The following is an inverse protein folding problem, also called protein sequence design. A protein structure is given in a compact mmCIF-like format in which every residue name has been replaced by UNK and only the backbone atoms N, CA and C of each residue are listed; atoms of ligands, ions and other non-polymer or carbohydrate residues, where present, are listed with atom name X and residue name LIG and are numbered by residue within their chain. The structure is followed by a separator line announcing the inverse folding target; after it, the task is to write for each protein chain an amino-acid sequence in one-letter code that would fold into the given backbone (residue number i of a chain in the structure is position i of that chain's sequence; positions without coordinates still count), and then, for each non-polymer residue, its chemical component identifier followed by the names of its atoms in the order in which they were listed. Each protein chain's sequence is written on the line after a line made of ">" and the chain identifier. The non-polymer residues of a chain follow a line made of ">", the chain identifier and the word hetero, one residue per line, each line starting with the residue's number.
data_IF_306671804922
#
_entry.id   IF_306671804922
#
_cell.length_a   1.000
_cell.length_b   1.000
_cell.length_c   1.000
_cell.angle_alpha   90.00
_cell.angle_beta   90.00
_cell.angle_gamma   90.00
#
_symmetry.space_group_name_H-M   'P 1'
#
loop_
_entity.id
_entity.type
_entity.pdbx_description
1 polymer ?
#
# COMPACT_ATOMS: atom_id res chain seq x y z
N UNK A 1 51.39 -16.11 -54.21
CA UNK A 1 49.88 -16.75 -53.86
C UNK A 1 50.26 -16.98 -52.41
N UNK A 2 49.30 -16.09 -51.43
CA UNK A 2 49.55 -16.69 -49.99
C UNK A 2 48.29 -16.56 -49.81
N UNK A 3 48.20 -18.37 -48.95
CA UNK A 3 47.08 -18.43 -48.59
C UNK A 3 47.10 -18.54 -47.00
N UNK A 4 46.59 -17.29 -46.42
CA UNK A 4 45.97 -17.14 -44.94
C UNK A 4 45.50 -18.47 -44.61
N UNK A 5 46.38 -18.83 -43.11
CA UNK A 5 45.92 -20.55 -42.43
C UNK A 5 44.83 -19.90 -41.64
N UNK A 6 43.94 -20.67 -41.36
CA UNK A 6 42.52 -20.06 -40.67
C UNK A 6 43.26 -20.28 -39.75
N UNK A 7 42.30 -19.11 -38.93
CA UNK A 7 42.64 -18.33 -37.72
C UNK A 7 42.39 -19.76 -36.33
N UNK A 8 43.05 -20.64 -36.18
CA UNK A 8 42.96 -21.26 -35.06
C UNK A 8 42.39 -20.81 -33.93
N UNK A 9 43.10 -19.97 -33.15
CA UNK A 9 42.81 -19.07 -32.47
C UNK A 9 41.10 -18.73 -32.15
N UNK A 10 40.32 -18.44 -32.80
CA UNK A 10 39.04 -18.17 -33.14
C UNK A 10 38.09 -19.17 -32.84
N UNK A 11 38.14 -20.71 -33.07
CA UNK A 11 37.69 -21.90 -32.92
C UNK A 11 37.87 -22.06 -31.11
N UNK A 12 39.46 -22.26 -30.51
CA UNK A 12 39.19 -22.31 -29.27
C UNK A 12 38.53 -21.11 -28.31
N UNK A 13 38.39 -19.30 -28.80
CA UNK A 13 37.70 -18.39 -27.82
C UNK A 13 36.49 -19.09 -28.01
N UNK A 14 35.52 -19.69 -28.98
CA UNK A 14 34.30 -20.14 -29.57
C UNK A 14 33.96 -21.07 -28.59
N UNK A 15 34.68 -22.10 -28.41
CA UNK A 15 34.87 -22.90 -27.64
C UNK A 15 34.45 -22.65 -25.91
N UNK A 16 35.03 -21.42 -25.40
CA UNK A 16 35.44 -20.67 -24.18
C UNK A 16 33.99 -19.97 -24.01
N UNK A 17 33.84 -19.33 -24.88
CA UNK A 17 32.27 -18.16 -24.96
C UNK A 17 31.08 -19.42 -24.56
N UNK A 18 31.29 -20.89 -25.57
CA UNK A 18 30.44 -21.59 -25.57
C UNK A 18 30.13 -22.44 -23.89
N UNK A 19 31.10 -22.38 -23.46
CA UNK A 19 31.33 -23.31 -21.75
C UNK A 19 30.79 -21.99 -21.02
N UNK A 20 31.08 -20.41 -20.85
CA UNK A 20 31.37 -19.86 -20.07
C UNK A 20 29.61 -19.49 -20.02
N UNK A 21 28.50 -19.39 -21.54
CA UNK A 21 26.90 -19.09 -21.86
C UNK A 21 26.34 -20.48 -21.43
N UNK A 22 27.19 -22.11 -21.33
CA UNK A 22 26.46 -22.72 -20.45
C UNK A 22 26.81 -22.61 -19.04
N UNK A 23 27.41 -22.11 -18.35
CA UNK A 23 27.78 -22.04 -17.16
C UNK A 23 26.51 -20.78 -16.75
N UNK A 24 26.38 -20.03 -17.31
CA UNK A 24 25.66 -19.00 -16.50
C UNK A 24 24.26 -19.41 -17.15
N UNK A 25 24.03 -20.37 -18.29
CA UNK A 25 22.68 -20.46 -17.94
C UNK A 25 22.50 -21.57 -16.71
N UNK A 26 23.44 -23.06 -16.33
CA UNK A 26 23.17 -23.57 -15.62
C UNK A 26 22.91 -22.50 -14.03
N UNK A 27 23.49 -21.81 -13.73
CA UNK A 27 23.74 -20.86 -12.94
C UNK A 27 22.69 -19.75 -12.85
N UNK A 28 21.66 -19.71 -13.39
CA UNK A 28 20.35 -19.19 -13.94
C UNK A 28 18.97 -19.63 -13.41
N UNK A 29 19.10 -21.41 -14.25
CA UNK A 29 18.08 -21.96 -13.68
C UNK A 29 17.46 -22.30 -12.14
N UNK A 30 18.49 -22.65 -11.70
CA UNK A 30 17.90 -22.37 -9.86
C UNK A 30 17.21 -20.62 -9.21
N UNK A 31 18.25 -20.17 -9.87
CA UNK A 31 17.34 -18.50 -9.43
C UNK A 31 15.97 -18.56 -10.29
N UNK A 32 15.97 -18.93 -11.37
CA UNK A 32 15.03 -18.85 -12.33
C UNK A 32 13.61 -19.70 -11.28
N UNK A 33 14.17 -21.06 -10.60
CA UNK A 33 12.95 -21.59 -10.22
C UNK A 33 12.59 -20.94 -8.55
N UNK A 34 13.19 -20.66 -8.21
CA UNK A 34 13.09 -19.91 -6.37
C UNK A 34 11.94 -18.34 -7.15
N UNK A 35 12.88 -17.54 -8.19
CA UNK A 35 11.52 -16.55 -8.68
C UNK A 35 10.58 -17.14 -8.40
N UNK A 36 10.16 -18.32 -9.94
CA UNK A 36 8.76 -19.08 -9.53
C UNK A 36 8.02 -19.48 -8.18
N UNK A 37 8.86 -19.64 -7.72
CA UNK A 37 8.66 -20.23 -6.02
C UNK A 37 7.78 -18.62 -5.64
N UNK A 38 8.56 -17.96 -5.22
CA UNK A 38 8.30 -16.98 -4.87
C UNK A 38 6.48 -15.84 -5.30
N UNK A 39 6.82 -16.25 -6.80
CA UNK A 39 5.44 -15.57 -7.73
C UNK A 39 4.43 -16.45 -7.17
N UNK A 40 4.72 -17.56 -7.32
CA UNK A 40 3.63 -18.62 -7.38
C UNK A 40 2.83 -18.68 -5.54
N UNK A 41 3.98 -18.36 -4.63
CA UNK A 41 3.74 -17.93 -3.26
C UNK A 41 2.88 -17.00 -2.58
N UNK A 42 3.45 -15.66 -3.97
CA UNK A 42 2.47 -14.62 -4.07
C UNK A 42 1.32 -14.52 -4.32
N UNK A 43 0.76 -15.50 -5.37
CA UNK A 43 -0.63 -15.72 -5.80
C UNK A 43 -1.24 -16.36 -4.92
N UNK A 44 -0.88 -17.37 -4.16
CA UNK A 44 -1.52 -18.17 -3.51
C UNK A 44 -1.84 -17.57 -2.57
N UNK A 45 -0.74 -16.51 -1.70
CA UNK A 45 -1.07 -15.54 -0.52
C UNK A 45 -1.89 -14.34 -0.79
N UNK A 46 -1.73 -13.76 -1.90
CA UNK A 46 -2.17 -12.77 -2.46
C UNK A 46 -4.08 -12.79 -2.51
N UNK A 47 -4.49 -14.06 -3.19
CA UNK A 47 -5.29 -14.86 -3.67
C UNK A 47 -6.19 -15.38 -1.84
N UNK A 48 -5.43 -15.62 -0.64
CA UNK A 48 -5.84 -16.49 0.70
C UNK A 48 -6.24 -15.08 1.15
N UNK A 49 -5.15 -14.20 1.65
CA UNK A 49 -5.58 -12.58 2.25
C UNK A 49 -6.41 -11.90 1.74
N UNK A 50 -7.00 -11.69 0.33
CA UNK A 50 -8.10 -10.87 0.23
C UNK A 50 -8.97 -11.19 -0.09
N UNK A 51 -9.46 -12.76 -0.09
CA UNK A 51 -10.87 -13.61 0.38
C UNK A 51 -10.67 -13.39 1.55
N UNK A 52 -9.99 -13.65 2.84
CA UNK A 52 -10.23 -13.34 4.49
C UNK A 52 -10.72 -11.99 4.66
N UNK A 53 -9.88 -10.46 3.76
CA UNK A 53 -10.16 -9.57 3.74
C UNK A 53 -12.12 -8.82 3.77
N UNK A 54 -12.25 -9.66 2.24
CA UNK A 54 -13.64 -9.57 1.48
C UNK A 54 -14.44 -10.33 3.00
N UNK A 55 -14.24 -11.52 3.37
CA UNK A 55 -15.18 -11.89 4.18
C UNK A 55 -15.51 -11.25 5.26
N UNK A 56 -14.11 -11.01 5.99
CA UNK A 56 -14.41 -10.31 7.44
C UNK A 56 -14.74 -8.61 7.21
N UNK A 57 -14.74 -8.15 5.95
CA UNK A 57 -15.48 -6.83 5.51
C UNK A 57 -17.01 -6.38 5.47
N UNK A 58 -17.20 -7.61 5.08
CA UNK A 58 -18.65 -8.04 4.37
C UNK A 58 -19.49 -7.58 5.77
N UNK A 59 -18.88 -8.79 7.06
CA UNK A 59 -19.57 -8.55 8.18
C UNK A 59 -19.59 -7.10 9.28
N UNK A 60 -18.91 -6.25 9.01
CA UNK A 60 -18.26 -5.11 9.16
C UNK A 60 -18.65 -4.01 9.02
N UNK A 61 -18.72 -3.95 7.18
CA UNK A 61 -18.93 -2.52 6.45
C UNK A 61 -20.48 -3.32 5.43
N UNK A 62 -21.44 -2.10 5.83
CA UNK A 62 -22.23 -2.18 4.72
C UNK A 62 -22.59 -2.21 3.94
N UNK A 63 -21.90 -1.49 3.50
CA UNK A 63 -21.45 -1.34 1.75
C UNK A 63 -20.52 -2.82 0.85
N UNK A 64 -21.17 -3.66 0.33
CA UNK A 64 -20.52 -4.39 -0.18
C UNK A 64 -19.24 -4.15 -1.26
N UNK A 65 -19.15 -2.62 -2.00
CA UNK A 65 -18.62 -2.19 -2.88
C UNK A 65 -16.94 -1.74 -1.50
N UNK A 66 -17.16 -1.28 -0.40
CA UNK A 66 -16.15 -0.87 0.24
C UNK A 66 -15.24 -2.34 0.77
N UNK A 67 -15.83 -3.29 0.56
CA UNK A 67 -15.18 -4.47 0.97
C UNK A 67 -14.52 -5.03 -0.27
N UNK A 68 -15.15 -4.66 -1.25
CA UNK A 68 -14.12 -5.53 -3.17
C UNK A 68 -13.47 -4.26 -2.99
N UNK A 69 -13.36 -3.33 -2.38
CA UNK A 69 -12.16 -1.78 -3.08
C UNK A 69 -11.14 -2.80 -2.01
N UNK A 70 -11.51 -2.93 -0.81
CA UNK A 70 -10.27 -3.35 0.34
C UNK A 70 -9.44 -4.51 0.38
N UNK A 71 -9.96 -5.45 -1.06
CA UNK A 71 -9.70 -6.69 -1.15
C UNK A 71 -8.91 -6.70 -2.04
N UNK A 72 -9.45 -5.66 -3.12
CA UNK A 72 -8.88 -5.63 -4.49
C UNK A 72 -7.26 -5.08 -4.50
N UNK A 73 -7.28 -4.55 -3.33
CA UNK A 73 -5.86 -3.19 -3.16
C UNK A 73 -5.55 -3.82 -1.96
N UNK A 74 -5.56 -4.83 -1.34
CA UNK A 74 -4.76 -6.01 -0.38
C UNK A 74 -3.89 -6.70 -1.25
N UNK A 75 -4.62 -7.34 -2.28
CA UNK A 75 -4.45 -8.14 -3.60
C UNK A 75 -3.10 -7.88 -4.09
N UNK A 76 -3.33 -6.58 -5.13
CA UNK A 76 -2.63 -6.01 -5.60
C UNK A 76 -1.30 -5.87 -5.44
N UNK A 77 -2.05 -4.88 -3.64
CA UNK A 77 -0.19 -4.70 -2.67
C UNK A 77 0.42 -5.92 -2.66
N UNK A 78 0.26 -7.23 -2.22
CA UNK A 78 0.91 -8.27 -2.15
C UNK A 78 1.51 -9.01 -3.39
N UNK A 79 0.66 -8.98 -4.34
CA UNK A 79 1.36 -9.05 -5.99
C UNK A 79 2.85 -8.28 -6.26
N UNK A 80 2.35 -7.23 -6.25
CA UNK A 80 3.38 -6.00 -6.07
C UNK A 80 4.45 -6.29 -5.72
N UNK A 81 4.46 -6.49 -4.65
CA UNK A 81 5.68 -7.11 -3.37
C UNK A 81 5.99 -8.22 -3.91
N UNK A 82 4.89 -9.82 -4.22
CA UNK A 82 5.89 -10.44 -4.76
C UNK A 82 6.53 -10.12 -6.20
N UNK A 83 6.22 -9.75 -7.19
CA UNK A 83 6.70 -9.49 -8.05
C UNK A 83 8.45 -9.13 -8.04
N UNK A 84 8.56 -7.83 -7.14
CA UNK A 84 9.40 -7.49 -6.96
C UNK A 84 10.49 -8.26 -5.94
N UNK A 85 10.13 -8.90 -5.11
CA UNK A 85 10.96 -10.24 -4.52
C UNK A 85 11.02 -11.22 -5.67
N UNK A 86 10.86 -11.50 -6.27
CA UNK A 86 10.60 -12.44 -7.49
C UNK A 86 12.20 -12.14 -8.24
N UNK A 87 11.66 -11.07 -9.12
CA UNK A 87 12.85 -10.35 -10.17
C UNK A 87 14.03 -10.35 -9.27
N UNK A 88 14.09 -10.00 -7.38
CA UNK A 88 15.38 -9.99 -7.28
C UNK A 88 16.23 -11.27 -7.25
N UNK A 89 15.26 -12.46 -7.03
CA UNK A 89 16.16 -13.74 -7.38
C UNK A 89 16.81 -14.43 -8.52
N UNK A 90 16.64 -13.65 -9.90
CA UNK A 90 16.96 -13.61 -11.04
C UNK A 90 18.03 -12.49 -11.45
N UNK A 91 18.47 -11.84 -10.27
CA UNK A 91 20.05 -10.12 -10.18
C UNK A 91 19.26 -9.85 -10.96
N UNK A 92 17.74 -9.26 -10.56
CA UNK A 92 17.33 -8.43 -11.70
C UNK A 92 17.27 -7.08 -10.91
N UNK A 93 17.97 -6.11 -11.57
CA UNK A 93 17.88 -4.63 -10.95
C UNK A 93 16.43 -3.90 -10.59
N UNK A 94 16.28 -4.19 -9.49
CA UNK A 94 14.91 -3.53 -8.65
C UNK A 94 14.69 -1.93 -8.42
N UNK A 95 15.90 -1.89 -8.00
CA UNK A 95 15.83 -0.55 -7.74
C UNK A 95 15.19 0.58 -8.33
N UNK A 96 14.77 0.76 -9.20
CA UNK A 96 14.03 1.79 -10.31
C UNK A 96 12.18 1.28 -9.76
N UNK A 97 12.24 0.30 -9.68
CA UNK A 97 10.76 -0.41 -9.27
C UNK A 97 10.31 0.02 -8.08
N UNK A 98 11.53 -0.16 -6.88
CA UNK A 98 11.38 0.42 -5.65
C UNK A 98 11.31 2.03 -5.47
N UNK A 99 12.13 2.23 -6.11
CA UNK A 99 12.10 3.90 -6.29
C UNK A 99 10.49 4.38 -6.97
N UNK A 100 10.30 4.05 -7.86
CA UNK A 100 8.91 4.56 -8.03
C UNK A 100 7.44 3.89 -7.64
N UNK A 101 7.49 2.56 -7.21
CA UNK A 101 6.92 2.72 -5.45
C UNK A 101 7.05 3.03 -4.49
N UNK A 102 8.37 3.65 -4.36
CA UNK A 102 8.56 4.99 -3.19
C UNK A 102 7.39 6.22 -3.10
N UNK A 103 7.98 6.91 -4.82
CA UNK A 103 7.29 8.06 -5.09
C UNK A 103 5.61 7.48 -5.10
N UNK A 104 5.28 6.83 -5.11
CA UNK A 104 3.68 6.52 -5.88
C UNK A 104 2.92 6.60 -4.21
N UNK A 105 3.57 5.28 -3.27
CA UNK A 105 3.76 5.56 -2.09
C UNK A 105 3.17 6.98 -1.31
N UNK A 106 4.82 7.78 -1.03
CA UNK A 106 4.63 9.18 -0.77
C UNK A 106 3.26 10.20 -1.67
N UNK A 107 3.03 10.06 -2.60
CA UNK A 107 2.16 10.57 -3.32
C UNK A 107 0.42 10.55 -3.12
N UNK A 108 0.62 8.61 -2.93
CA UNK A 108 -0.90 8.50 -2.00
C UNK A 108 -0.87 8.72 -0.85
N UNK A 109 0.19 8.99 0.04
CA UNK A 109 0.48 9.36 1.32
C UNK A 109 -0.16 10.58 1.86
N UNK A 110 0.26 11.55 0.88
CA UNK A 110 -0.03 13.31 0.29
C UNK A 110 -1.34 13.54 0.38
N UNK A 111 -1.80 12.17 -0.49
CA UNK A 111 -3.35 12.78 -0.93
C UNK A 111 -4.36 12.21 0.37
N UNK A 112 -3.74 11.43 1.32
CA UNK A 112 -4.48 10.58 2.50
C UNK A 112 -3.91 11.90 3.78
N UNK A 113 -3.52 12.48 3.79
CA UNK A 113 -2.82 13.37 4.58
C UNK A 113 -3.70 14.30 5.55
N UNK A 114 -5.36 15.07 5.06
CA UNK A 114 -6.06 15.70 5.84
C UNK A 114 -7.35 14.06 6.19
N UNK A 115 -7.56 13.29 5.86
CA UNK A 115 -7.74 11.49 6.70
C UNK A 115 -6.96 11.25 7.76
N UNK A 116 -5.74 11.63 7.17
CA UNK A 116 -5.08 10.79 9.01
C UNK A 116 -5.18 11.92 9.91
N UNK A 117 -5.03 13.53 9.53
CA UNK A 117 -4.92 14.22 10.56
C UNK A 117 -6.51 14.37 11.27
N UNK A 118 -7.39 14.15 10.64
CA UNK A 118 -8.81 13.87 11.22
C UNK A 118 -8.89 12.66 12.06
N UNK A 119 -8.62 11.48 11.72
CA UNK A 119 -8.48 10.34 12.22
C UNK A 119 -7.78 10.50 13.77
N UNK A 120 -6.30 11.24 14.04
CA UNK A 120 -5.62 11.45 15.04
C UNK A 120 -6.61 12.61 15.69
N UNK A 121 -6.72 13.36 15.39
CA UNK A 121 -7.48 14.35 16.47
C UNK A 121 -9.07 13.74 16.53
N UNK A 122 -9.75 12.85 16.18
CA UNK A 122 -10.80 12.07 16.54
C UNK A 122 -10.58 11.19 17.97
N UNK A 123 -9.25 10.52 17.74
CA UNK A 123 -8.62 9.99 18.69
C UNK A 123 -8.04 10.74 20.07
N UNK A 124 -7.74 11.92 19.82
CA UNK A 124 -7.25 12.58 20.67
C UNK A 124 -8.39 13.64 21.21
N UNK A 125 -9.46 13.70 20.72
CA UNK A 125 -10.93 14.20 21.30
C UNK A 125 -10.88 12.72 22.11
N UNK A 126 -11.87 11.76 22.14
CA UNK A 126 -11.54 10.88 22.72
C UNK A 126 -11.12 10.40 24.06
N UNK A 127 -9.64 10.46 24.15
CA UNK A 127 -8.43 10.50 24.90
C UNK A 127 -8.11 11.29 25.91
N UNK A 128 -8.33 12.71 25.74
CA UNK A 128 -8.33 13.34 26.18
C UNK A 128 -9.47 14.25 26.54
N UNK A 129 -10.86 14.20 25.95
CA UNK A 129 -12.27 14.01 26.34
C UNK A 129 -12.23 15.90 26.92
N UNK A 130 -11.93 16.80 26.06
CA UNK A 130 -12.17 18.43 26.80
C UNK A 130 -13.55 18.67 26.37
N UNK A 131 -14.46 17.48 26.00
CA UNK A 131 -15.59 17.35 25.79
C UNK A 131 -16.47 16.44 25.86
N UNK A 132 -17.42 15.87 26.06
CA UNK A 132 -18.23 14.60 26.09
C UNK A 132 -19.50 14.83 25.17
N UNK A 133 -20.33 13.85 24.67
CA UNK A 133 -21.48 13.86 23.82
C UNK A 133 -22.83 14.39 25.06
N UNK A 134 -23.41 15.55 24.67
CA UNK A 134 -24.54 15.79 25.93
C UNK A 134 -24.10 17.24 26.27
N UNK A 135 -22.41 17.75 25.78
CA UNK A 135 -22.20 18.62 26.44
C UNK A 135 -22.73 19.92 25.41
N UNK A 136 -23.05 21.27 25.95
CA UNK A 136 -22.92 22.27 25.53
C UNK A 136 -21.94 23.45 24.95
N UNK A 137 -21.31 23.03 23.91
CA UNK A 137 -19.84 24.12 22.88
C UNK A 137 -20.29 25.02 22.16
N UNK A 138 -19.15 25.64 22.15
CA UNK A 138 -18.66 26.57 20.76
C UNK A 138 -17.51 25.65 20.24
N UNK A 139 -18.08 25.13 18.80
CA UNK A 139 -16.70 24.71 18.49
C UNK A 139 -16.67 24.90 17.15
N UNK A 140 -15.52 25.83 16.61
CA UNK A 140 -15.31 26.39 14.91
C UNK A 140 -16.18 27.19 14.60
N UNK A 141 -17.23 27.94 15.76
CA UNK A 141 -17.90 28.82 15.29
C UNK A 141 -19.34 28.72 15.49
N UNK A 142 -19.82 27.41 15.69
CA UNK A 142 -20.69 27.07 16.30
C UNK A 142 -20.98 27.01 17.45
N UNK A 143 -22.27 27.08 17.85
CA UNK A 143 -22.57 27.31 19.26
C UNK A 143 -23.72 25.97 19.59
N UNK A 144 -23.75 25.13 20.11
CA UNK A 144 -24.94 24.13 20.78
C UNK A 144 -24.68 22.55 21.23
N UNK A 145 -25.26 21.41 21.00
CA UNK A 145 -25.15 20.40 22.29
C UNK A 145 -24.09 19.21 20.92
N UNK A 146 -23.10 18.86 21.90
CA UNK A 146 -22.30 17.66 20.55
C UNK A 146 -23.30 16.18 21.19
N UNK A 147 -23.30 16.00 19.89
CA UNK A 147 -24.26 14.75 19.52
C UNK A 147 -23.59 13.09 19.73
N UNK A 148 -22.83 13.31 18.88
CA UNK A 148 -21.72 12.50 18.30
C UNK A 148 -20.39 12.76 17.82
N UNK A 149 -19.36 11.88 18.00
CA UNK A 149 -18.02 12.15 18.04
C UNK A 149 -17.61 10.80 17.57
N UNK A 150 -17.55 10.83 16.46
CA UNK A 150 -17.05 9.88 15.16
C UNK A 150 -15.31 9.89 15.26
N UNK A 151 -14.78 8.45 14.50
CA UNK A 151 -13.75 8.66 14.28
C UNK A 151 -12.47 10.11 13.35
N UNK A 152 -13.47 10.70 12.08
CA UNK A 152 -13.50 12.29 11.40
C UNK A 152 -14.06 12.98 11.53
N UNK A 153 -15.26 13.32 12.12
CA UNK A 153 -16.37 14.13 12.02
C UNK A 153 -16.44 14.11 14.03
N UNK A 154 -17.27 15.39 14.33
CA UNK A 154 -17.92 15.77 15.51
C UNK A 154 -19.11 16.46 14.91
N UNK A 155 -20.10 15.93 15.56
CA UNK A 155 -21.29 16.58 15.42
C UNK A 155 -22.05 17.55 16.45
N UNK A 156 -22.91 18.56 15.93
CA UNK A 156 -23.15 19.62 16.81
C UNK A 156 -24.47 19.77 16.65
N UNK A 157 -25.38 19.97 17.22
CA UNK A 157 -26.56 20.68 16.94
C UNK A 157 -27.28 21.76 17.90
N UNK A 158 -27.28 22.71 16.73
CA UNK A 158 -26.86 23.92 16.84
C UNK A 158 -28.50 24.66 17.90
N UNK A 159 -28.84 25.30 18.48
CA UNK A 159 -29.71 25.73 19.22
C UNK A 159 -31.18 26.00 18.52
N UNK A 160 -30.48 26.88 17.19
CA UNK A 160 -31.42 26.30 16.03
C UNK A 160 -32.05 25.17 15.61
N UNK A 161 -31.52 24.02 16.02
CA UNK A 161 -31.74 23.00 15.59
C UNK A 161 -31.17 22.15 14.25
N UNK A 162 -30.22 23.10 14.00
CA UNK A 162 -29.26 22.74 12.40
C UNK A 162 -28.68 21.94 13.26
N UNK A 163 -28.33 20.48 11.96
CA UNK A 163 -26.78 19.45 12.39
C UNK A 163 -25.94 19.92 11.68
N UNK A 164 -24.91 20.23 12.79
CA UNK A 164 -23.71 20.53 11.80
C UNK A 164 -22.25 19.12 11.95
N UNK A 165 -21.82 19.08 10.60
CA UNK A 165 -20.82 18.50 10.92
C UNK A 165 -19.48 18.51 10.71
N UNK A 166 -18.41 18.70 11.85
CA UNK A 166 -17.39 19.47 12.21
C UNK A 166 -16.19 18.07 12.06
N UNK A 167 -15.28 18.82 10.89
CA UNK A 167 -14.23 17.57 10.79
C UNK A 167 -13.57 17.80 11.92
N UNK A 168 -12.77 16.66 12.63
CA UNK A 168 -12.25 16.96 14.21
C UNK A 168 -11.04 17.32 13.99
N UNK A 169 -10.69 17.56 13.07
CA UNK A 169 -8.80 18.12 12.92
C UNK A 169 -9.56 19.98 13.62
N UNK A 170 -10.79 20.56 12.72
CA UNK A 170 -10.85 21.92 12.85
C UNK A 170 -12.14 22.20 14.36
N UNK A 171 -12.40 20.86 15.08
CA UNK A 171 -12.38 20.99 16.24
C UNK A 171 -11.48 21.07 17.54
N UNK A 172 -9.92 20.31 16.84
CA UNK A 172 -9.29 20.16 17.74
C UNK A 172 -8.28 21.35 17.83
N UNK A 173 -8.29 21.79 16.31
CA UNK A 173 -7.06 22.93 15.94
C UNK A 173 -7.41 24.24 16.49
N UNK A 174 -8.56 24.28 16.87
CA UNK A 174 -9.08 25.96 17.43
C UNK A 174 -9.50 25.39 19.29
N UNK A 175 -9.52 26.92 20.02
CA UNK A 175 -9.72 27.43 21.14
C UNK A 175 -11.05 26.57 21.84
N UNK A 176 -11.49 26.16 22.69
CA UNK A 176 -12.49 25.50 23.20
C UNK A 176 -13.16 26.64 24.10
#
# INVERSE_FOLDING_TARGET
>A
MYFSKPNQGAFMNLNQELQELLTKIIDFVPHLITALVVFAISLFVSNLTAKWVLRKSKTRVKNIETSKLLSTITRWTILVLGIVIALEQVNFNVTGFVAGLGVAGFTIGFALQDIAKNFVSGILLVIRQPFQVGDAVELSGFEGTVTDITLRDTVVQTWDGEVVILPNMSVYSNPI
#
